data_IF_692352808937
#
_entry.id   IF_692352808937
#
_cell.length_a   1.000
_cell.length_b   1.000
_cell.length_c   1.000
_cell.angle_alpha   90.00
_cell.angle_beta   90.00
_cell.angle_gamma   90.00
#
_symmetry.space_group_name_H-M   'P 1'
#
loop_
_entity.id
_entity.type
_entity.pdbx_description
1 polymer ?
#
# COMPACT_ATOMS: atom_id res chain seq x y z
N UNK A 1 4.39 15.91 -8.44
CA UNK A 1 3.83 14.75 -9.05
C UNK A 1 3.40 13.57 -8.19
N UNK A 2 2.42 13.28 -8.09
CA UNK A 2 1.97 12.26 -7.41
C UNK A 2 2.70 10.59 -7.78
N UNK A 3 3.13 9.70 -7.10
CA UNK A 3 3.29 8.64 -7.90
C UNK A 3 2.88 7.45 -6.70
N UNK A 4 2.28 6.74 -7.53
CA UNK A 4 1.51 5.68 -6.80
C UNK A 4 2.28 4.53 -6.96
N UNK A 5 2.66 3.64 -5.53
CA UNK A 5 3.61 2.57 -5.72
C UNK A 5 2.87 1.50 -4.51
N UNK A 6 2.17 0.36 -5.58
CA UNK A 6 1.39 -0.94 -5.45
C UNK A 6 2.37 -1.81 -4.34
N UNK A 7 1.88 -2.05 -3.06
CA UNK A 7 2.90 -2.56 -2.12
C UNK A 7 2.05 -3.74 -1.45
N UNK A 8 3.07 -5.15 -1.85
CA UNK A 8 2.06 -6.28 -1.43
C UNK A 8 3.04 -7.22 -0.76
N UNK A 9 4.23 -6.62 -0.02
CA UNK A 9 5.00 -7.17 1.41
C UNK A 9 6.10 -8.16 0.38
N UNK A 10 6.14 -8.63 -0.53
CA UNK A 10 7.17 -9.36 -1.42
C UNK A 10 8.46 -8.46 -1.33
N UNK A 11 9.61 -9.45 -1.34
CA UNK A 11 10.87 -8.87 -2.06
C UNK A 11 11.10 -8.31 -2.40
N UNK A 12 10.27 -8.06 -3.74
CA UNK A 12 10.17 -7.32 -5.19
C UNK A 12 9.50 -5.54 -4.61
N UNK A 13 8.98 -5.70 -3.61
CA UNK A 13 8.21 -4.24 -3.46
C UNK A 13 9.22 -4.16 -2.62
N UNK A 14 10.33 -4.36 -1.94
CA UNK A 14 11.43 -4.06 -0.71
C UNK A 14 12.39 -3.02 -2.01
N UNK A 15 12.47 -4.01 -2.68
CA UNK A 15 13.89 -3.62 -4.04
C UNK A 15 13.27 -2.69 -4.65
N UNK A 16 11.95 -2.53 -5.29
CA UNK A 16 11.41 -1.64 -6.35
C UNK A 16 11.30 -0.56 -5.12
N UNK A 17 10.93 -0.42 -3.99
CA UNK A 17 10.53 0.70 -2.82
C UNK A 17 12.53 1.52 -2.70
N UNK A 18 13.14 0.63 -2.82
CA UNK A 18 14.66 1.34 -2.00
C UNK A 18 14.84 1.52 -4.13
N UNK A 19 14.95 1.31 -5.03
CA UNK A 19 15.43 1.80 -5.74
C UNK A 19 14.70 3.00 -6.10
N UNK A 20 13.43 2.99 -5.89
CA UNK A 20 12.40 4.59 -5.93
C UNK A 20 13.31 6.04 -5.21
N UNK A 21 14.03 5.29 -3.86
CA UNK A 21 14.17 6.28 -2.90
C UNK A 21 15.30 6.96 -3.27
N UNK A 22 16.49 5.69 -4.18
CA UNK A 22 17.54 5.69 -4.51
C UNK A 22 17.70 7.13 -5.59
N UNK A 23 16.86 7.03 -6.48
CA UNK A 23 16.83 8.28 -7.81
C UNK A 23 16.21 9.30 -7.36
N UNK A 24 16.82 10.31 -7.02
CA UNK A 24 16.48 11.26 -6.99
C UNK A 24 15.35 12.28 -7.96
N UNK A 25 15.22 11.25 -9.13
CA UNK A 25 14.38 11.82 -10.51
C UNK A 25 13.28 11.40 -9.97
N UNK A 26 12.64 10.35 -9.27
CA UNK A 26 11.78 9.85 -9.21
C UNK A 26 11.13 9.79 -8.24
N UNK A 27 11.28 10.25 -7.00
CA UNK A 27 10.99 10.50 -5.81
C UNK A 27 11.69 11.91 -5.03
N UNK A 28 11.07 12.98 -5.94
CA UNK A 28 11.58 14.99 -5.40
C UNK A 28 10.67 15.12 -4.67
N UNK A 29 11.54 15.86 -3.35
CA UNK A 29 11.07 16.48 -2.11
C UNK A 29 9.27 17.19 -2.71
N UNK A 30 9.44 17.67 -3.97
CA UNK A 30 8.08 18.40 -4.22
C UNK A 30 7.01 17.15 -4.81
N UNK A 31 7.28 16.23 -4.68
CA UNK A 31 6.39 14.71 -5.28
C UNK A 31 5.98 13.98 -4.05
N UNK A 32 4.89 13.40 -4.19
CA UNK A 32 3.98 12.90 -2.91
C UNK A 32 4.06 11.43 -3.50
N UNK A 33 4.59 10.30 -2.30
CA UNK A 33 4.72 8.91 -2.94
C UNK A 33 3.38 8.34 -2.22
N UNK A 34 2.04 7.95 -2.71
CA UNK A 34 1.40 7.14 -2.23
C UNK A 34 1.58 5.43 -2.01
N UNK A 35 2.04 5.07 -1.29
CA UNK A 35 1.89 3.34 -1.10
C UNK A 35 0.49 3.08 -0.63
N UNK A 36 0.22 2.20 -1.63
CA UNK A 36 -1.10 1.69 -1.66
C UNK A 36 -1.23 0.03 -1.68
N UNK A 37 -1.36 -0.41 -0.20
CA UNK A 37 -1.96 -1.88 -0.27
C UNK A 37 -3.02 -2.59 -0.97
N UNK A 38 -3.33 -3.16 -1.79
CA UNK A 38 -5.04 -3.64 -2.41
C UNK A 38 -4.92 -5.52 -1.69
N UNK A 39 -5.71 -5.37 -0.68
CA UNK A 39 -5.94 -6.96 -0.82
C UNK A 39 -7.30 -7.37 -1.28
N UNK A 40 -7.15 -8.58 -1.84
CA UNK A 40 -7.94 -9.70 -2.50
C UNK A 40 -9.10 -9.50 -1.62
N UNK A 41 -10.38 -9.98 -1.55
CA UNK A 41 -11.71 -9.87 -0.82
C UNK A 41 -11.64 -11.54 -0.13
N UNK A 42 -11.48 -11.68 1.31
CA UNK A 42 -11.83 -12.80 1.58
C UNK A 42 -13.10 -13.47 0.95
N UNK A 43 -13.24 -14.74 0.54
CA UNK A 43 -14.16 -15.62 0.38
C UNK A 43 -15.46 -16.01 1.49
N UNK A 44 -16.65 -14.38 1.80
CA UNK A 44 -17.63 -14.58 2.46
C UNK A 44 -17.63 -15.96 2.85
N UNK A 45 -17.72 -16.93 1.81
CA UNK A 45 -18.81 -18.27 1.77
C UNK A 45 -17.80 -19.35 2.74
N UNK A 46 -16.77 -19.12 3.12
CA UNK A 46 -15.53 -19.38 4.00
C UNK A 46 -15.85 -18.82 5.09
N UNK A 47 -16.69 -18.25 5.75
CA UNK A 47 -16.57 -16.89 7.31
C UNK A 47 -17.66 -17.18 7.33
N UNK A 48 -18.89 -17.82 7.43
CA UNK A 48 -20.34 -17.62 7.47
C UNK A 48 -21.03 -17.35 8.75
N UNK A 49 -19.71 -17.41 9.84
CA UNK A 49 -20.06 -17.13 11.51
C UNK A 49 -19.26 -15.70 11.93
N UNK A 50 -18.42 -15.47 10.72
CA UNK A 50 -17.24 -14.47 11.26
C UNK A 50 -17.84 -12.88 11.29
N UNK A 51 -18.13 -12.54 12.32
CA UNK A 51 -18.63 -10.76 12.46
C UNK A 51 -18.02 -10.08 11.21
N UNK A 52 -18.36 -8.94 10.91
CA UNK A 52 -17.90 -8.20 9.58
C UNK A 52 -16.89 -7.35 10.54
N UNK A 53 -16.88 -6.75 12.22
CA UNK A 53 -15.44 -6.58 12.77
C UNK A 53 -14.33 -7.29 12.64
N UNK A 54 -14.82 -8.49 12.81
CA UNK A 54 -13.64 -9.53 12.85
C UNK A 54 -12.78 -9.36 11.56
N UNK A 55 -13.45 -9.52 10.45
CA UNK A 55 -13.58 -9.64 8.89
C UNK A 55 -12.30 -8.01 8.75
N UNK A 56 -12.65 -6.76 9.29
CA UNK A 56 -12.46 -5.86 8.59
C UNK A 56 -10.60 -5.59 9.67
N UNK A 57 -10.66 -6.59 11.02
CA UNK A 57 -9.45 -6.09 12.13
C UNK A 57 -8.80 -7.49 11.33
N UNK A 58 -8.79 -8.54 10.27
CA UNK A 58 -7.99 -8.83 9.70
C UNK A 58 -7.37 -8.33 8.57
N UNK A 59 -8.07 -7.70 7.50
CA UNK A 59 -8.04 -6.72 6.55
C UNK A 59 -6.76 -5.75 7.24
N UNK A 60 -6.98 -5.34 8.40
CA UNK A 60 -6.33 -3.99 9.10
C UNK A 60 -4.78 -4.52 9.26
N UNK A 61 -4.75 -5.22 10.08
CA UNK A 61 -3.36 -6.45 10.52
C UNK A 61 -3.08 -7.06 9.55
N UNK A 62 -3.52 -7.23 8.56
CA UNK A 62 -2.35 -7.98 7.24
C UNK A 62 -2.01 -6.62 6.49
N UNK A 63 -3.00 -5.32 6.91
CA UNK A 63 -2.09 -4.36 5.98
C UNK A 63 -1.34 -3.70 6.91
N UNK A 64 -1.22 -3.70 8.08
CA UNK A 64 -0.31 -3.34 8.80
C UNK A 64 0.97 -3.78 8.73
N UNK A 65 0.73 -5.18 8.73
CA UNK A 65 1.86 -6.42 8.29
C UNK A 65 2.94 -6.10 7.19
N UNK A 66 2.20 -5.82 6.22
CA UNK A 66 2.99 -5.21 4.63
C UNK A 66 3.46 -3.72 4.89
N UNK A 67 2.49 -2.56 5.58
CA UNK A 67 3.09 -1.00 5.45
C UNK A 67 3.94 -0.69 6.76
N UNK A 68 3.46 -1.27 7.75
CA UNK A 68 4.97 -1.21 9.13
C UNK A 68 6.14 -1.18 8.97
N UNK A 69 6.35 -2.08 8.27
CA UNK A 69 8.07 -1.69 7.99
C UNK A 69 8.07 -0.72 6.57
N UNK A 70 7.45 -0.90 5.86
CA UNK A 70 7.41 0.56 4.82
C UNK A 70 8.07 1.99 4.94
N UNK A 71 6.93 2.12 6.27
CA UNK A 71 6.87 3.59 6.92
C UNK A 71 8.19 3.31 7.64
N UNK A 72 8.75 2.93 8.54
CA UNK A 72 10.38 2.92 8.57
C UNK A 72 11.07 2.82 8.11
N UNK A 73 11.03 1.96 6.95
CA UNK A 73 11.91 2.44 5.47
C UNK A 73 11.69 4.19 5.57
N UNK A 74 10.51 4.44 4.72
CA UNK A 74 10.49 5.78 4.16
C UNK A 74 10.77 6.90 5.18
N UNK A 75 10.01 6.49 6.52
CA UNK A 75 10.50 7.53 7.43
C UNK A 75 12.49 8.20 7.64
N UNK A 76 13.21 7.20 7.03
CA UNK A 76 14.36 7.60 7.12
C UNK A 76 14.80 8.24 6.03
N UNK A 77 14.05 9.19 5.13
CA UNK A 77 14.46 9.40 4.00
C UNK A 77 13.44 11.14 3.42
N UNK A 78 14.28 12.24 3.16
CA UNK A 78 13.42 13.48 2.87
C UNK A 78 12.44 13.35 2.02
N UNK A 79 11.08 12.55 2.06
CA UNK A 79 10.09 12.49 1.17
C UNK A 79 8.71 12.95 1.74
N UNK A 80 7.85 13.12 1.02
CA UNK A 80 6.23 12.78 1.26
C UNK A 80 5.81 11.73 0.90
N UNK A 81 5.24 11.09 1.71
CA UNK A 81 4.51 9.98 1.34
C UNK A 81 3.19 9.37 2.37
N UNK A 82 2.50 8.93 1.89
CA UNK A 82 1.38 8.52 2.46
C UNK A 82 0.90 6.92 2.19
N UNK A 83 0.72 5.83 3.23
CA UNK A 83 0.63 4.63 3.31
C UNK A 83 -1.10 4.55 3.38
N UNK A 84 -2.02 3.94 2.31
CA UNK A 84 -3.26 3.56 2.30
C UNK A 84 -3.69 2.30 1.67
N UNK A 85 -4.86 1.49 2.45
CA UNK A 85 -5.00 0.01 2.40
C UNK A 85 -6.41 -0.18 1.57
N UNK A 86 -6.80 -0.56 0.86
CA UNK A 86 -8.01 -0.85 -0.23
C UNK A 86 -8.41 -2.64 0.14
N UNK A 87 -9.24 -3.05 -0.24
CA UNK A 87 -10.21 -4.45 -0.58
C UNK A 87 -10.57 -4.05 -2.11
N UNK A 88 -10.23 -5.09 -2.57
CA UNK A 88 -10.64 -5.33 -4.08
C UNK A 88 -9.60 -5.81 -5.32
N UNK A 89 -10.37 -5.31 -6.40
CA UNK A 89 -8.85 -5.96 -7.44
C UNK A 89 -8.08 -4.54 -7.78
N UNK A 90 -6.56 -5.51 -7.28
CA UNK A 90 -5.41 -4.62 -7.19
C UNK A 90 -5.17 -3.23 -8.68
N UNK A 91 -5.64 -4.15 -9.87
CA UNK A 91 -5.62 -3.48 -10.92
C UNK A 91 -6.99 -2.46 -10.89
N UNK A 92 -7.88 -2.68 -10.35
CA UNK A 92 -9.13 -1.42 -10.59
C UNK A 92 -9.32 -0.26 -9.54
N UNK A 93 -8.50 -1.19 -8.00
CA UNK A 93 -7.91 -0.12 -6.87
C UNK A 93 -7.23 1.45 -7.94
N UNK A 94 -6.35 0.62 -7.97
CA UNK A 94 -4.50 1.32 -8.65
C UNK A 94 -5.64 2.49 -9.43
N UNK A 95 -6.36 1.89 -10.42
CA UNK A 95 -6.68 3.25 -11.57
C UNK A 95 -7.65 4.32 -11.03
N UNK A 96 -8.75 3.57 -10.03
CA UNK A 96 -9.56 4.32 -8.82
C UNK A 96 -8.22 5.30 -8.37
N UNK A 97 -7.05 5.26 -7.61
CA UNK A 97 -6.40 5.94 -6.41
C UNK A 97 -5.85 6.93 -8.05
N UNK A 98 -5.35 6.12 -9.06
CA UNK A 98 -4.81 7.36 -9.94
C UNK A 98 -5.85 8.43 -10.61
N UNK A 99 -6.85 8.03 -10.36
CA UNK A 99 -8.10 8.90 -10.78
C UNK A 99 -8.33 10.06 -9.55
N UNK A 100 -8.27 9.77 -8.47
CA UNK A 100 -8.70 10.62 -7.13
C UNK A 100 -7.46 11.77 -6.59
N UNK A 101 -6.17 11.25 -7.44
CA UNK A 101 -4.82 12.49 -7.69
C UNK A 101 -5.20 13.78 -7.96
#
# INVERSE_FOLDING_TARGET
MKIIFAADGSEYTKKALAFLVTHENLAGVEDELLVLNVQPRVLLGIWPIVSPDLVNDFYRDEANRVLDPIKKFLDRHPLRYRCEWVVGSPAAEIVAASKSA
#
